data_IF_733600824840
#
_entry.id   IF_733600824840
#
_cell.length_a   1.000
_cell.length_b   1.000
_cell.length_c   1.000
_cell.angle_alpha   90.00
_cell.angle_beta   90.00
_cell.angle_gamma   90.00
#
_symmetry.space_group_name_H-M   'P 1'
#
loop_
_entity.id
_entity.type
_entity.pdbx_description
1 polymer ?
#
# COMPACT_ATOMS: atom_id res chain seq x y z
N UNK A 1 8.71 15.21 -1.39
CA UNK A 1 7.31 14.65 -0.89
C UNK A 1 6.90 13.98 -2.30
N UNK A 2 6.80 12.25 -2.81
CA UNK A 2 6.58 11.85 -3.83
C UNK A 2 4.92 11.27 -3.26
N UNK A 3 3.95 12.49 -3.85
CA UNK A 3 2.75 11.87 -3.69
C UNK A 3 1.77 10.87 -5.27
N UNK A 4 2.52 9.82 -4.83
CA UNK A 4 1.74 8.58 -5.30
C UNK A 4 0.81 7.88 -5.16
N UNK A 5 -0.34 8.68 -5.43
CA UNK A 5 -2.08 8.75 -5.73
C UNK A 5 -2.42 7.19 -5.65
N UNK A 6 -2.86 6.95 -4.28
CA UNK A 6 -3.99 5.83 -4.19
C UNK A 6 -3.89 5.09 -5.05
N UNK A 7 -2.88 3.52 -4.94
CA UNK A 7 -3.85 2.55 -6.08
C UNK A 7 -4.44 1.60 -5.17
N UNK A 8 -5.62 1.75 -5.71
CA UNK A 8 -6.68 0.82 -5.87
C UNK A 8 -6.58 -0.39 -6.06
N UNK A 9 -6.75 -1.59 -5.13
CA UNK A 9 -6.72 -2.79 -6.15
C UNK A 9 -8.28 -3.31 -5.74
N UNK A 10 -8.97 -4.13 -6.35
CA UNK A 10 -10.40 -4.21 -6.75
C UNK A 10 -9.94 -5.72 -6.30
N UNK A 11 -10.77 -6.18 -5.28
CA UNK A 11 -10.64 -7.87 -4.96
C UNK A 11 -12.43 -8.33 -4.61
N UNK A 12 -12.81 -8.08 -5.76
CA UNK A 12 -14.39 -9.18 -6.46
C UNK A 12 -15.28 -8.32 -5.40
N UNK A 13 -15.20 -7.82 -4.40
CA UNK A 13 -16.24 -7.04 -3.45
C UNK A 13 -15.86 -5.74 -2.18
N UNK A 14 -14.39 -6.09 -2.31
CA UNK A 14 -13.63 -5.41 -1.36
C UNK A 14 -12.57 -4.70 -2.18
N UNK A 15 -12.29 -3.10 -1.72
CA UNK A 15 -11.36 -2.18 -2.00
C UNK A 15 -10.21 -2.10 -1.08
N UNK A 16 -9.38 -2.35 -1.32
CA UNK A 16 -7.58 -1.81 -0.64
C UNK A 16 -7.36 -0.55 -1.32
N UNK A 17 -7.24 0.56 -0.07
CA UNK A 17 -6.50 2.08 -0.44
C UNK A 17 -5.35 1.80 -0.29
N UNK A 18 -4.37 2.80 -0.21
CA UNK A 18 -2.62 2.22 -0.60
C UNK A 18 -2.79 4.23 -0.60
N UNK A 19 -1.75 4.28 0.73
CA UNK A 19 -0.84 5.50 0.75
C UNK A 19 0.72 5.36 1.18
N UNK A 20 1.59 5.56 -0.24
CA UNK A 20 3.13 5.32 0.16
C UNK A 20 3.85 6.30 0.78
N UNK A 21 4.35 6.35 2.05
CA UNK A 21 5.37 7.24 2.79
C UNK A 21 6.64 6.77 2.77
N UNK A 22 7.96 7.83 2.56
CA UNK A 22 8.94 7.52 2.69
C UNK A 22 9.57 6.63 3.87
N UNK A 23 8.67 6.45 5.14
CA UNK A 23 8.95 5.92 5.90
C UNK A 23 7.72 4.62 6.37
N UNK A 24 7.00 3.99 5.81
CA UNK A 24 6.27 3.33 5.92
C UNK A 24 4.81 3.60 4.28
N UNK A 25 3.88 2.60 4.62
CA UNK A 25 2.88 1.92 3.70
C UNK A 25 1.33 2.38 4.98
N UNK A 26 0.52 2.82 4.50
CA UNK A 26 -0.65 2.92 5.31
C UNK A 26 -1.67 2.24 4.10
N UNK A 27 -2.54 1.40 4.57
CA UNK A 27 -3.61 0.59 4.00
C UNK A 27 -4.52 0.81 4.40
N UNK A 28 -5.44 0.83 3.71
CA UNK A 28 -7.16 0.90 4.63
C UNK A 28 -8.15 -0.07 3.47
N UNK A 29 -8.82 -1.39 4.07
CA UNK A 29 -9.43 -1.79 3.18
C UNK A 29 -11.27 -1.57 4.00
N UNK A 30 -12.17 -1.13 2.95
CA UNK A 30 -13.31 -0.82 2.83
C UNK A 30 -14.38 -2.47 2.35
N UNK A 31 -15.57 -2.13 2.12
CA UNK A 31 -16.51 -2.86 1.50
C UNK A 31 -16.88 -2.05 0.33
N UNK A 32 -17.31 -2.62 -0.33
CA UNK A 32 -18.07 -1.79 -1.94
C UNK A 32 -19.18 -0.26 -1.79
N UNK A 33 -19.16 -0.05 -0.71
CA UNK A 33 -19.70 1.16 -0.04
C UNK A 33 -18.57 2.22 0.53
N UNK A 34 -17.46 1.89 1.03
CA UNK A 34 -16.76 2.72 0.73
C UNK A 34 -16.36 2.60 2.71
N UNK A 35 -17.16 1.76 3.21
CA UNK A 35 -17.21 1.17 4.81
C UNK A 35 -15.77 0.78 5.36
N UNK A 36 -15.25 1.55 6.29
CA UNK A 36 -14.18 0.76 6.74
C UNK A 36 -14.03 -0.28 7.49
N UNK A 37 -13.49 -1.47 6.62
CA UNK A 37 -13.39 -3.07 7.38
C UNK A 37 -12.03 -3.07 8.41
N UNK A 38 -11.03 -2.15 7.76
CA UNK A 38 -9.45 -2.76 8.56
C UNK A 38 -8.85 -1.59 7.93
N UNK A 39 -7.31 -1.53 8.84
CA UNK A 39 -6.24 -0.46 8.65
C UNK A 39 -4.81 -1.23 9.40
N UNK A 40 -4.21 -1.29 8.31
CA UNK A 40 -2.74 -1.83 8.62
C UNK A 40 -1.49 -0.91 8.16
N UNK A 41 -0.67 -0.28 8.98
CA UNK A 41 0.99 -0.07 8.62
C UNK A 41 1.94 -0.40 8.67
N UNK A 42 2.51 -0.67 7.29
CA UNK A 42 3.49 -1.67 6.89
C UNK A 42 4.97 -1.05 7.09
N UNK A 43 6.03 -1.32 7.53
CA UNK A 43 6.76 -0.51 7.55
C UNK A 43 7.57 -0.43 6.26
N UNK A 44 8.15 0.48 5.80
CA UNK A 44 8.80 1.27 4.40
C UNK A 44 10.12 2.02 4.82
N UNK A 45 11.23 1.69 4.59
CA UNK A 45 12.61 2.78 4.86
C UNK A 45 12.67 3.21 3.20
N UNK A 46 12.53 4.30 2.58
CA UNK A 46 13.07 4.17 1.73
C UNK A 46 14.28 5.53 1.80
N UNK A 47 14.53 5.88 2.79
CA UNK A 47 15.61 6.89 3.27
C UNK A 47 17.05 6.47 2.56
N UNK A 48 17.58 7.18 2.13
CA UNK A 48 18.96 6.48 1.51
C UNK A 48 18.88 5.27 0.39
N UNK A 49 18.03 5.36 0.04
CA UNK A 49 17.78 4.14 -1.08
C UNK A 49 18.20 4.93 -2.59
N UNK A 50 19.02 4.14 -3.26
CA UNK A 50 18.18 4.24 -4.62
C UNK A 50 16.54 3.62 -5.36
N UNK A 51 16.69 4.66 -6.72
CA UNK A 51 15.00 4.71 -7.24
C UNK A 51 14.79 3.02 -7.21
N UNK A 52 15.79 2.55 -7.95
CA UNK A 52 15.40 1.36 -8.12
C UNK A 52 15.27 -0.19 -6.78
N UNK A 53 16.23 0.33 -5.89
CA UNK A 53 16.07 0.05 -4.20
C UNK A 53 14.79 0.27 -3.70
N UNK A 54 14.18 1.55 -4.14
CA UNK A 54 13.05 1.87 -3.67
C UNK A 54 11.89 1.26 -4.52
N UNK A 55 11.80 1.15 -5.44
CA UNK A 55 10.98 -0.06 -6.24
C UNK A 55 11.02 -1.17 -6.03
N UNK A 56 11.77 -1.78 -5.83
CA UNK A 56 12.65 -3.24 -5.06
C UNK A 56 11.54 -3.22 -3.42
N UNK A 57 11.62 -2.55 -2.60
CA UNK A 57 11.29 -2.63 -1.47
C UNK A 57 9.87 -2.49 -1.59
N UNK A 58 8.97 -1.20 -2.31
CA UNK A 58 7.47 -1.37 -2.66
C UNK A 58 7.16 -2.12 -3.59
N UNK A 59 7.56 -2.85 -4.25
CA UNK A 59 7.36 -4.68 -4.95
C UNK A 59 7.16 -5.45 -3.65
N UNK A 60 8.05 -5.66 -3.03
CA UNK A 60 8.07 -6.73 -1.82
C UNK A 60 6.51 -6.70 -0.95
N UNK A 61 6.57 -5.16 -0.91
CA UNK A 61 5.55 -4.79 0.39
C UNK A 61 4.30 -5.10 -0.52
N UNK A 62 4.05 -5.09 -1.76
CA UNK A 62 2.68 -5.18 -2.46
C UNK A 62 2.28 -6.70 -2.65
N UNK A 63 3.11 -7.41 -2.80
CA UNK A 63 3.19 -8.84 -2.88
C UNK A 63 2.65 -9.66 -1.68
N UNK A 64 2.77 -8.83 -0.38
CA UNK A 64 2.14 -9.06 0.94
C UNK A 64 0.75 -8.83 0.78
N UNK A 65 0.51 -7.46 0.11
CA UNK A 65 -0.82 -6.81 0.11
C UNK A 65 -1.41 -8.02 -0.64
N UNK A 66 -0.77 -8.31 -2.02
CA UNK A 66 -1.70 -9.06 -2.89
C UNK A 66 -2.52 -10.11 -1.94
N UNK A 67 -1.26 -11.14 -1.58
CA UNK A 67 -1.38 -12.30 -1.08
C UNK A 67 -2.45 -12.28 -0.19
N UNK A 68 -2.91 -11.07 0.54
CA UNK A 68 -3.62 -11.28 1.59
C UNK A 68 -4.95 -11.24 1.10
N UNK A 69 -5.53 -10.61 -0.10
CA UNK A 69 -6.21 -10.05 -0.62
C UNK A 69 -7.41 -11.50 -1.60
#
# INVERSE_FOLDING_TARGET
>A
MLLIKYLIIYASLLTIGIDLNANHIALVETDRFCNLIETQTLPLNTYGKSKGQTEALIGEAVKVIVKRS
#
